data_IF_581713341022
#
_entry.id   IF_581713341022
#
_cell.length_a   1.000
_cell.length_b   1.000
_cell.length_c   1.000
_cell.angle_alpha   90.00
_cell.angle_beta   90.00
_cell.angle_gamma   90.00
#
_symmetry.space_group_name_H-M   'P 1'
#
loop_
_entity.id
_entity.type
_entity.pdbx_description
1 polymer ?
#
# COMPACT_ATOMS: atom_id res chain seq x y z
N UNK A 1 17.57 -3.07 -26.91
CA UNK A 1 17.66 -2.48 -25.93
C UNK A 1 17.57 -2.89 -24.38
N UNK A 2 16.51 -3.39 -24.28
CA UNK A 2 16.41 -3.52 -22.61
C UNK A 2 17.47 -5.28 -22.32
N UNK A 3 17.69 -6.48 -23.86
CA UNK A 3 18.46 -7.24 -23.58
C UNK A 3 19.81 -7.00 -23.75
N UNK A 4 20.22 -5.56 -23.95
CA UNK A 4 21.70 -5.03 -24.04
C UNK A 4 21.61 -4.68 -22.25
N UNK A 5 21.42 -4.03 -21.41
CA UNK A 5 21.31 -4.58 -19.84
C UNK A 5 21.41 -5.40 -19.37
N UNK A 6 22.29 -5.00 -18.58
CA UNK A 6 22.77 -5.78 -17.25
C UNK A 6 21.42 -6.27 -16.29
N UNK A 7 21.24 -7.29 -15.83
CA UNK A 7 19.86 -8.20 -15.62
C UNK A 7 18.80 -7.11 -14.95
N UNK A 8 19.84 -6.64 -13.37
CA UNK A 8 19.18 -5.41 -12.55
C UNK A 8 18.98 -4.62 -13.30
N UNK A 9 19.25 -3.98 -14.26
CA UNK A 9 19.18 -3.30 -14.88
C UNK A 9 18.03 -2.79 -16.20
N UNK A 10 17.16 -4.05 -15.94
CA UNK A 10 16.17 -4.28 -17.09
C UNK A 10 14.98 -3.79 -16.48
N UNK A 11 13.90 -3.71 -17.19
CA UNK A 11 12.71 -3.06 -16.58
C UNK A 11 11.84 -4.05 -16.94
N UNK A 12 12.12 -5.05 -17.58
CA UNK A 12 11.05 -6.44 -17.98
C UNK A 12 11.67 -7.37 -18.34
N UNK A 13 11.60 -8.51 -18.02
CA UNK A 13 12.51 -10.00 -18.15
C UNK A 13 12.13 -10.35 -19.77
N UNK A 14 12.42 -11.06 -20.58
CA UNK A 14 12.07 -11.91 -22.12
C UNK A 14 10.72 -12.88 -21.36
N UNK A 15 11.48 -13.60 -20.09
CA UNK A 15 10.03 -14.76 -19.91
C UNK A 15 9.57 -14.31 -18.59
N UNK A 16 9.39 -13.26 -18.46
CA UNK A 16 8.93 -12.60 -16.67
C UNK A 16 7.03 -12.47 -17.03
N UNK A 17 6.57 -13.58 -16.67
CA UNK A 17 5.13 -13.22 -16.45
C UNK A 17 4.26 -13.60 -15.22
N UNK A 18 4.29 -11.98 -14.28
CA UNK A 18 4.19 -11.56 -13.12
C UNK A 18 2.98 -11.83 -12.88
N UNK A 19 2.11 -13.06 -12.26
CA UNK A 19 0.67 -13.21 -11.59
C UNK A 19 0.55 -12.90 -10.48
N UNK A 20 -0.46 -12.39 -10.36
CA UNK A 20 -1.11 -12.10 -8.64
C UNK A 20 -2.27 -12.90 -8.67
N UNK A 21 -2.79 -13.22 -7.71
CA UNK A 21 -4.38 -13.37 -6.83
C UNK A 21 -4.40 -12.57 -5.78
N UNK A 22 -5.82 -12.22 -5.76
CA UNK A 22 -6.58 -11.16 -4.49
C UNK A 22 -7.92 -11.46 -3.96
N UNK A 23 -7.86 -11.72 -2.84
CA UNK A 23 -8.93 -12.00 -2.45
C UNK A 23 -9.37 -11.20 -0.99
N UNK A 24 -10.72 -10.57 -0.75
CA UNK A 24 -11.00 -10.04 0.24
C UNK A 24 -12.48 -10.80 0.68
N UNK A 25 -12.23 -10.57 2.14
CA UNK A 25 -13.86 -10.75 2.72
C UNK A 25 -14.03 -9.18 3.43
N UNK A 26 -15.45 -8.88 3.28
CA UNK A 26 -15.41 -7.72 4.35
C UNK A 26 -17.08 -7.80 4.63
N UNK A 27 -16.93 -7.13 5.65
CA UNK A 27 -18.23 -7.30 6.68
C UNK A 27 -19.11 -5.81 6.95
N UNK A 28 -20.14 -5.45 6.73
CA UNK A 28 -20.59 -4.25 7.16
C UNK A 28 -21.82 -4.40 8.24
N UNK A 29 -21.63 -3.70 8.93
CA UNK A 29 -23.03 -3.73 10.09
C UNK A 29 -23.27 -1.94 10.51
N UNK A 30 -24.17 -1.61 9.97
CA UNK A 30 -24.79 -0.02 10.66
C UNK A 30 -23.60 0.88 9.45
N UNK A 31 -23.41 1.47 10.67
CA UNK A 31 -22.43 2.21 10.59
C UNK A 31 -20.53 1.85 10.30
N UNK A 32 -20.57 1.07 10.61
CA UNK A 32 -18.89 0.07 10.88
C UNK A 32 -19.09 -0.94 9.77
N UNK A 33 -17.86 -1.52 9.18
CA UNK A 33 -17.32 -2.09 8.31
C UNK A 33 -15.89 -2.23 8.75
N UNK A 34 -15.65 -3.75 8.72
CA UNK A 34 -14.70 -4.40 8.95
C UNK A 34 -14.20 -5.37 7.40
N UNK A 35 -12.52 -5.38 6.70
CA UNK A 35 -12.22 -6.09 6.03
C UNK A 35 -11.32 -6.89 6.18
N UNK A 36 -11.13 -8.06 5.61
CA UNK A 36 -9.32 -8.82 5.13
C UNK A 36 -9.50 -9.04 3.89
N UNK A 37 -8.63 -9.18 3.51
CA UNK A 37 -7.81 -9.09 2.27
C UNK A 37 -6.60 -9.55 2.20
N UNK A 38 -6.22 -10.41 1.18
CA UNK A 38 -4.56 -11.05 0.61
C UNK A 38 -4.55 -11.27 -0.43
N UNK A 39 -3.28 -11.34 -0.49
CA UNK A 39 -2.87 -10.92 -2.17
C UNK A 39 -1.89 -11.97 -2.04
N UNK A 40 -1.11 -12.81 -3.48
CA UNK A 40 -0.32 -13.56 -3.53
C UNK A 40 0.11 -13.15 -5.13
N UNK A 41 1.42 -12.46 -5.06
CA UNK A 41 2.42 -12.79 -6.20
C UNK A 41 3.02 -14.28 -6.41
N UNK A 42 2.88 -14.91 -7.65
CA UNK A 42 3.38 -15.73 -7.61
C UNK A 42 4.80 -15.71 -8.29
N UNK A 43 5.66 -16.53 -8.15
CA UNK A 43 7.18 -17.20 -8.51
C UNK A 43 7.41 -16.92 -9.99
N UNK A 44 6.18 -16.76 -10.65
CA UNK A 44 6.19 -16.29 -12.12
C UNK A 44 7.34 -15.03 -12.75
N UNK A 45 7.48 -13.95 -11.67
CA UNK A 45 8.08 -12.93 -12.59
C UNK A 45 7.46 -12.07 -11.22
N UNK A 46 8.09 -10.92 -11.58
CA UNK A 46 7.70 -9.45 -11.25
C UNK A 46 6.60 -8.52 -11.57
N UNK A 47 5.47 -8.68 -10.55
CA UNK A 47 4.48 -7.69 -11.20
C UNK A 47 4.72 -6.55 -11.42
N UNK A 48 4.65 -6.29 -12.75
CA UNK A 48 4.72 -4.59 -13.56
C UNK A 48 3.60 -4.40 -13.75
N UNK A 49 3.35 -2.90 -13.22
CA UNK A 49 2.38 -2.12 -13.42
C UNK A 49 2.41 -1.12 -14.18
N UNK A 50 2.01 -0.64 -15.10
CA UNK A 50 2.36 0.33 -15.77
C UNK A 50 2.37 1.73 -15.21
N UNK A 51 3.17 2.65 -14.87
CA UNK A 51 3.32 3.52 -13.88
C UNK A 51 2.52 4.91 -14.65
N UNK A 52 2.10 5.02 -15.64
CA UNK A 52 1.07 5.97 -16.35
C UNK A 52 0.13 5.76 -15.98
N UNK A 53 -0.60 4.34 -15.29
CA UNK A 53 -2.13 3.99 -15.03
C UNK A 53 -2.10 4.47 -13.80
N UNK A 54 -0.84 4.63 -12.96
CA UNK A 54 -1.07 5.37 -11.63
C UNK A 54 -0.44 4.04 -10.36
N UNK A 55 -1.19 3.41 -10.10
CA UNK A 55 -0.96 2.30 -8.84
C UNK A 55 -1.82 0.62 -8.87
N UNK A 56 -1.07 -0.28 -8.66
CA UNK A 56 -1.38 -1.34 -8.51
C UNK A 56 -2.40 -1.66 -7.94
N UNK A 57 -3.56 -1.94 -8.28
CA UNK A 57 -5.08 -2.33 -7.44
C UNK A 57 -5.13 -4.01 -7.21
N UNK A 58 -4.80 -4.02 -6.24
CA UNK A 58 -5.76 -5.65 -5.50
C UNK A 58 -6.20 -5.05 -3.79
N UNK A 59 -6.59 -6.33 -3.41
CA UNK A 59 -7.55 -5.63 -2.19
C UNK A 59 -6.79 -5.40 -1.42
N UNK A 60 -5.31 -5.65 -1.25
CA UNK A 60 -4.45 -5.63 -0.29
C UNK A 60 -3.94 -4.10 -0.50
N UNK A 61 -4.43 -3.48 -1.94
CA UNK A 61 -3.49 -2.19 -1.98
C UNK A 61 -3.91 -1.15 -1.47
N UNK A 62 -3.29 -0.04 -0.52
CA UNK A 62 -2.99 1.05 0.35
C UNK A 62 -2.49 2.17 -0.50
N UNK A 63 -2.60 3.11 0.39
CA UNK A 63 -1.84 4.41 0.09
C UNK A 63 -0.80 3.91 0.63
N UNK A 64 0.57 4.19 -0.59
CA UNK A 64 1.98 4.03 0.10
C UNK A 64 2.03 2.61 0.26
N UNK A 65 1.70 1.54 -0.35
CA UNK A 65 2.07 0.35 -0.65
C UNK A 65 1.86 0.47 -1.78
N UNK A 66 2.76 -0.93 -2.49
CA UNK A 66 2.95 -1.40 -3.89
C UNK A 66 3.44 -2.71 -4.20
N UNK A 67 2.57 -3.58 -4.45
CA UNK A 67 3.34 -4.76 -5.04
C UNK A 67 3.80 -4.88 -6.30
N UNK A 68 3.72 -3.87 -6.94
CA UNK A 68 4.73 -3.44 -8.26
C UNK A 68 6.07 -3.37 -8.48
N UNK A 69 6.77 -4.42 -8.75
CA UNK A 69 8.13 -4.57 -8.89
C UNK A 69 8.33 -6.19 -7.80
N UNK A 70 7.27 -6.55 -7.20
CA UNK A 70 7.48 -7.70 -6.46
C UNK A 70 6.96 -9.20 -7.21
N UNK A 71 7.71 -10.50 -7.01
CA UNK A 71 7.04 -11.29 -6.86
C UNK A 71 7.48 -12.61 -5.88
N UNK A 72 6.51 -13.55 -5.78
CA UNK A 72 7.00 -14.72 -4.72
C UNK A 72 6.58 -13.87 -3.88
N UNK A 73 5.42 -12.75 -3.32
CA UNK A 73 5.32 -11.96 -1.91
C UNK A 73 4.07 -12.97 -1.78
N UNK A 74 3.95 -12.82 -0.41
CA UNK A 74 2.43 -12.53 0.65
C UNK A 74 2.28 -11.78 0.96
N UNK A 75 0.75 -10.76 0.84
CA UNK A 75 0.25 -9.55 1.19
C UNK A 75 -1.12 -9.55 1.57
N UNK A 76 -0.80 -9.51 3.27
CA UNK A 76 -1.98 -9.54 4.31
C UNK A 76 -2.32 -7.93 4.22
N UNK A 77 -4.15 -7.66 4.64
CA UNK A 77 -4.36 -6.57 4.88
C UNK A 77 -5.91 -6.79 6.00
N UNK A 78 -6.17 -6.12 6.80
CA UNK A 78 -7.00 -5.57 7.59
C UNK A 78 -7.25 -4.63 7.48
N UNK A 79 -8.79 -4.39 7.98
CA UNK A 79 -9.20 -2.46 7.71
C UNK A 79 -10.43 -2.49 8.98
N UNK A 80 -10.38 -1.35 9.29
CA UNK A 80 -12.22 -1.12 9.84
C UNK A 80 -12.38 0.35 9.50
N UNK A 81 -13.74 0.75 9.58
CA UNK A 81 -14.02 1.76 9.12
C UNK A 81 -15.49 2.30 10.07
N UNK A 82 -15.29 3.57 10.42
CA UNK A 82 -16.77 3.61 10.80
C UNK A 82 -17.37 5.33 10.56
N UNK A 83 -18.59 5.80 10.79
CA UNK A 83 -19.23 6.98 10.11
C UNK A 83 -19.87 7.31 11.35
N UNK A 84 -19.57 8.28 11.97
CA UNK A 84 -20.24 9.47 12.89
C UNK A 84 -20.93 10.31 11.89
N UNK A 85 -22.17 11.21 12.46
CA UNK A 85 -22.53 12.07 11.95
C UNK A 85 -21.74 13.54 10.97
N UNK A 86 -20.52 13.67 11.69
CA UNK A 86 -19.58 14.53 11.20
C UNK A 86 -18.33 14.26 11.28
N UNK A 87 -18.18 12.81 11.63
CA UNK A 87 -16.85 12.25 11.48
C UNK A 87 -16.74 10.58 10.82
N UNK A 88 -15.65 10.37 10.00
CA UNK A 88 -15.45 9.30 9.20
C UNK A 88 -14.20 8.97 10.10
N UNK A 89 -14.05 7.65 10.27
CA UNK A 89 -12.30 6.55 10.72
C UNK A 89 -12.21 5.65 9.86
N UNK A 90 -10.87 5.69 9.24
CA UNK A 90 -10.59 4.29 8.64
C UNK A 90 -9.05 4.32 9.17
N UNK A 91 -9.53 3.16 9.52
CA UNK A 91 -7.79 2.69 9.78
C UNK A 91 -7.46 1.12 9.07
N UNK A 92 -6.57 1.32 8.01
CA UNK A 92 -5.84 -0.07 6.97
C UNK A 92 -4.48 -0.46 7.84
N UNK A 93 -4.20 -1.80 8.31
CA UNK A 93 -3.02 -2.33 8.18
C UNK A 93 -2.81 -3.67 7.49
N UNK A 94 -1.42 -2.90 7.11
CA UNK A 94 -0.95 -4.53 6.18
C UNK A 94 -0.12 -4.85 6.49
N UNK A 95 0.67 -5.73 6.44
CA UNK A 95 2.16 -6.88 6.33
C UNK A 95 2.47 -7.20 4.67
N UNK A 96 3.75 -7.74 4.44
CA UNK A 96 4.24 -8.03 3.70
C UNK A 96 4.53 -9.37 4.53
N UNK A 97 5.26 -10.59 3.45
CA UNK A 97 6.28 -11.84 3.46
C UNK A 97 6.21 -12.77 2.60
N UNK A 98 7.50 -12.95 2.66
CA UNK A 98 8.28 -13.21 1.31
C UNK A 98 9.49 -12.07 0.67
N UNK A 99 9.38 -10.76 0.88
CA UNK A 99 10.13 -9.98 0.29
C UNK A 99 11.80 -9.90 0.42
N UNK A 100 12.53 -10.80 0.07
CA UNK A 100 13.91 -10.44 0.16
C UNK A 100 14.90 -9.48 -0.29
N UNK A 101 15.41 -9.15 0.29
CA UNK A 101 16.38 -8.02 -0.39
C UNK A 101 17.97 -8.63 -1.10
N UNK A 102 18.00 -7.83 -2.07
CA UNK A 102 19.00 -8.46 -3.21
C UNK A 102 18.90 -9.40 -4.11
N UNK A 103 17.73 -9.97 -3.83
CA UNK A 103 17.00 -11.13 -4.84
C UNK A 103 16.24 -9.86 -6.13
N UNK A 104 17.07 -9.82 -7.03
CA UNK A 104 16.66 -8.63 -8.06
C UNK A 104 16.00 -9.15 -9.25
N UNK A 105 15.54 -10.76 -8.96
CA UNK A 105 14.88 -11.32 -10.05
C UNK A 105 13.31 -11.34 -9.29
N UNK A 106 13.05 -11.45 -8.41
CA UNK A 106 11.77 -11.32 -7.79
C UNK A 106 11.78 -9.58 -6.97
N UNK A 107 12.75 -8.93 -7.05
CA UNK A 107 12.39 -7.71 -6.19
C UNK A 107 13.56 -6.81 -6.71
N UNK A 108 12.74 -6.29 -8.02
CA UNK A 108 12.93 -5.18 -8.61
C UNK A 108 13.81 -3.64 -7.77
N UNK A 109 12.79 -3.32 -6.41
CA UNK A 109 13.18 -2.38 -5.89
C UNK A 109 13.74 -2.69 -4.60
N UNK A 110 14.48 -3.47 -4.25
CA UNK A 110 15.63 -4.11 -3.30
C UNK A 110 14.37 -3.84 -2.00
N UNK A 111 12.93 -3.88 -1.85
CA UNK A 111 11.77 -3.61 -1.15
C UNK A 111 12.09 -5.02 -0.05
N UNK A 112 12.50 -4.60 1.57
CA UNK A 112 11.99 -5.68 2.73
C UNK A 112 10.45 -5.58 2.79
N UNK A 113 10.49 -6.95 3.96
CA UNK A 113 9.06 -6.83 4.63
C UNK A 113 9.11 -5.95 5.70
N UNK A 114 7.66 -5.63 5.27
CA UNK A 114 7.00 -4.25 6.04
C UNK A 114 5.81 -4.15 6.97
N UNK A 115 5.45 -3.92 7.95
CA UNK A 115 3.93 -3.54 8.46
C UNK A 115 3.81 -2.01 8.05
N UNK A 116 2.67 -1.91 7.76
CA UNK A 116 2.20 -0.46 7.49
C UNK A 116 0.79 -0.41 8.20
N UNK A 117 0.12 0.49 8.09
CA UNK A 117 -0.70 1.35 9.23
C UNK A 117 -1.25 2.56 8.42
N UNK A 118 -2.21 2.90 8.24
CA UNK A 118 -2.94 3.66 7.85
C UNK A 118 -3.77 4.53 8.40
N UNK A 119 -4.21 5.69 8.59
CA UNK A 119 -5.14 6.24 9.71
C UNK A 119 -5.78 7.53 8.89
N UNK A 120 -7.00 7.34 8.53
CA UNK A 120 -7.50 8.58 8.25
C UNK A 120 -8.76 9.21 9.03
N UNK A 121 -8.94 10.19 9.18
CA UNK A 121 -10.03 10.59 10.10
C UNK A 121 -10.40 12.17 8.75
N UNK A 122 -11.87 11.88 8.67
CA UNK A 122 -12.52 12.93 7.86
C UNK A 122 -13.69 13.59 8.72
N UNK A 123 -13.51 15.45 8.92
CA UNK A 123 -14.40 15.89 9.63
C UNK A 123 -15.14 16.94 8.96
N UNK A 124 -16.08 16.77 8.84
CA UNK A 124 -17.19 17.90 8.77
C UNK A 124 -18.09 18.71 9.30
N UNK A 125 -17.75 20.04 9.03
CA UNK A 125 -18.23 21.28 9.61
C UNK A 125 -19.06 21.13 9.59
N UNK A 126 -20.45 21.99 9.91
CA UNK A 126 -21.96 22.25 9.92
C UNK A 126 -21.91 24.02 10.31
N UNK A 127 -23.02 24.25 10.09
CA UNK A 127 -23.64 25.46 10.39
C UNK A 127 -23.24 26.99 9.98
N UNK A 128 -22.42 27.62 10.55
CA UNK A 128 -21.80 28.75 10.30
C UNK A 128 -20.34 28.22 9.17
N UNK A 129 -19.62 27.00 9.79
CA UNK A 129 -18.69 26.34 8.88
C UNK A 129 -19.18 25.30 8.20
N UNK A 130 -20.65 25.36 7.38
CA UNK A 130 -20.91 24.71 6.28
C UNK A 130 -20.27 24.69 5.19
N UNK A 131 -19.90 23.72 4.53
CA UNK A 131 -18.99 23.62 3.30
C UNK A 131 -17.47 22.97 3.78
N UNK A 132 -16.69 23.54 4.34
CA UNK A 132 -15.84 23.46 5.22
C UNK A 132 -15.18 21.64 5.42
N UNK A 133 -14.36 21.35 5.27
CA UNK A 133 -13.78 20.11 5.94
C UNK A 133 -12.39 19.86 6.03
N UNK A 134 -12.35 18.70 7.25
CA UNK A 134 -10.81 18.65 7.67
C UNK A 134 -10.79 17.11 7.59
N UNK A 135 -9.58 16.62 6.75
CA UNK A 135 -8.94 15.09 6.93
C UNK A 135 -7.52 15.08 7.24
N UNK A 136 -7.13 14.36 8.09
CA UNK A 136 -5.84 14.18 9.12
C UNK A 136 -5.56 12.64 8.12
N UNK A 137 -4.55 12.36 7.41
CA UNK A 137 -4.07 11.37 6.85
C UNK A 137 -2.51 10.58 7.80
N UNK A 138 -2.50 9.98 8.80
CA UNK A 138 -1.13 9.14 9.15
C UNK A 138 -1.13 7.93 8.72
N UNK A 139 0.40 7.92 8.19
CA UNK A 139 0.60 6.56 7.91
C UNK A 139 2.17 6.22 8.67
N UNK A 140 1.81 5.38 9.11
CA UNK A 140 3.11 4.53 9.93
C UNK A 140 3.69 3.42 9.11
N UNK A 141 4.83 3.16 8.95
CA UNK A 141 5.31 2.53 7.99
C UNK A 141 7.09 1.68 8.42
N UNK A 142 7.28 0.37 9.36
CA UNK A 142 7.80 -0.02 9.93
C UNK A 142 8.93 -1.14 8.57
N UNK A 143 10.15 -1.29 8.85
CA UNK A 143 10.65 -2.77 8.11
C UNK A 143 10.65 -3.59 9.28
N UNK A 144 10.37 -4.83 8.83
CA UNK A 144 10.62 -5.77 9.66
C UNK A 144 12.24 -6.73 10.10
N UNK A 145 12.85 -6.56 9.23
CA UNK A 145 14.31 -7.20 9.09
C UNK A 145 15.42 -6.35 9.52
N UNK A 146 15.70 -5.25 8.91
CA UNK A 146 16.58 -4.10 8.82
C UNK A 146 16.04 -2.74 9.67
N UNK A 147 15.72 -2.76 10.48
CA UNK A 147 15.25 -1.07 11.19
C UNK A 147 16.71 0.04 10.84
N UNK A 148 16.14 1.11 10.45
CA UNK A 148 17.02 2.21 10.56
C UNK A 148 18.06 2.07 9.69
N UNK A 149 18.41 1.62 8.51
CA UNK A 149 19.15 1.44 7.70
C UNK A 149 18.98 2.56 6.46
N UNK A 150 20.43 3.67 5.79
CA UNK A 150 20.20 4.43 4.94
C UNK A 150 19.18 3.63 3.66
N UNK A 151 19.41 1.88 3.30
CA UNK A 151 18.74 1.82 2.42
C UNK A 151 17.01 1.33 2.83
N UNK A 152 16.84 1.70 3.71
CA UNK A 152 15.13 0.88 4.23
C UNK A 152 14.63 2.12 4.94
N UNK A 153 15.30 3.56 5.16
CA UNK A 153 14.93 4.48 5.42
C UNK A 153 14.46 5.64 4.37
N UNK A 154 12.88 6.08 4.57
CA UNK A 154 12.06 6.44 4.02
C UNK A 154 11.42 6.03 2.61
N UNK A 155 11.78 4.65 2.65
CA UNK A 155 11.03 3.36 1.46
C UNK A 155 10.24 2.65 2.83
N UNK A 156 10.55 2.19 3.70
CA UNK A 156 9.91 0.91 4.55
C UNK A 156 9.52 1.41 5.95
N UNK A 157 10.76 2.28 6.35
CA UNK A 157 10.41 2.87 7.61
C UNK A 157 10.24 4.35 7.43
N UNK A 158 9.27 4.91 7.83
CA UNK A 158 8.72 6.39 8.38
C UNK A 158 7.35 6.99 8.95
N UNK A 159 7.43 7.74 9.31
CA UNK A 159 6.18 8.36 9.38
C UNK A 159 5.87 9.61 8.65
N UNK A 160 4.44 9.52 7.85
CA UNK A 160 4.14 10.59 7.38
C UNK A 160 2.40 11.05 7.67
N UNK A 161 2.30 12.41 7.94
CA UNK A 161 1.04 13.22 8.40
C UNK A 161 0.40 13.97 7.20
N UNK A 162 -0.52 14.05 7.11
CA UNK A 162 -0.85 14.74 5.94
C UNK A 162 -2.30 15.85 6.29
N UNK A 163 -2.16 17.15 6.66
CA UNK A 163 -3.57 17.62 6.74
C UNK A 163 -4.11 18.43 6.10
N UNK A 164 -5.37 18.12 5.03
CA UNK A 164 -5.90 18.40 4.14
C UNK A 164 -7.33 18.85 5.09
N UNK A 165 -7.47 20.39 3.96
CA UNK A 165 -8.51 21.37 4.28
C UNK A 165 -9.24 21.50 3.22
N UNK A 166 -10.63 21.26 2.69
CA UNK A 166 -11.51 22.29 1.45
C UNK A 166 -12.49 23.02 1.58
N UNK A 167 -12.95 23.38 1.22
CA UNK A 167 -13.97 24.41 1.15
C UNK A 167 -14.59 24.17 0.10
N UNK A 168 -16.21 23.51 -0.16
CA UNK A 168 -16.83 22.92 -0.76
C UNK A 168 -18.09 24.38 -0.71
N UNK A 169 -18.06 25.58 -1.83
CA UNK A 169 -19.44 26.33 -1.91
C UNK A 169 -20.56 26.26 -1.97
#
# INVERSE_FOLDING_TARGET
>A
YQKQLAYESRYVQPNENGQVASFMLKYKNGHSQIKAAYSKAFETGRYLFPKELGRDQFYTSMPRSRMEGLGEIDVFAIGYQHNWKHLFLNIDATTTHGAVINDYVLNKYNIDDNYQINTRLHYEFSNFLKGLHIELLYVWKQNKNEPNTKLVAQRSDYNQINLITNFNF
#
